data_IF_361777225536
#
_entry.id   IF_361777225536
#
_cell.length_a   1.000
_cell.length_b   1.000
_cell.length_c   1.000
_cell.angle_alpha   90.00
_cell.angle_beta   90.00
_cell.angle_gamma   90.00
#
_symmetry.space_group_name_H-M   'P 1'
#
loop_
_entity.id
_entity.type
_entity.pdbx_description
1 polymer ?
#
# COMPACT_ATOMS: atom_id res chain seq x y z
N UNK A 1 -7.05 40.39 10.19
CA UNK A 1 -7.32 40.20 11.54
C UNK A 1 -8.62 39.54 11.42
N UNK A 2 -8.36 38.12 12.77
CA UNK A 2 -9.15 37.25 12.83
C UNK A 2 -8.79 36.21 13.52
N UNK A 3 -8.70 36.32 15.18
CA UNK A 3 -8.28 35.88 15.99
C UNK A 3 -9.18 34.74 16.29
N UNK A 4 -8.76 33.30 15.86
CA UNK A 4 -9.99 32.22 16.57
C UNK A 4 -9.26 31.73 17.80
N UNK A 5 -9.69 32.00 19.21
CA UNK A 5 -9.45 31.87 20.72
C UNK A 5 -9.27 30.18 20.49
N UNK A 6 -8.38 30.11 21.48
CA UNK A 6 -8.68 28.53 21.87
C UNK A 6 -9.63 28.20 23.27
N UNK A 7 -9.36 27.09 22.85
CA UNK A 7 -10.41 26.79 24.22
C UNK A 7 -9.80 26.52 25.74
N UNK A 8 -10.28 27.67 26.21
CA UNK A 8 -10.16 27.50 27.97
C UNK A 8 -10.75 26.80 28.83
N UNK A 9 -10.92 25.90 29.62
CA UNK A 9 -11.72 25.19 30.55
C UNK A 9 -12.05 25.95 31.49
N UNK A 10 -13.34 25.69 31.77
CA UNK A 10 -14.23 26.82 32.49
C UNK A 10 -14.06 26.08 34.30
N UNK A 11 -13.81 27.05 35.05
CA UNK A 11 -12.90 26.57 36.99
C UNK A 11 -14.79 26.30 37.55
N UNK A 12 -15.79 25.97 36.81
CA UNK A 12 -17.17 26.86 37.65
C UNK A 12 -18.18 25.32 37.48
N UNK A 13 -17.65 24.17 37.15
CA UNK A 13 -18.88 22.71 37.46
C UNK A 13 -18.45 22.06 38.69
N UNK A 14 -19.09 22.26 39.73
CA UNK A 14 -19.50 21.19 40.50
C UNK A 14 -19.82 20.10 41.07
N UNK A 15 -19.08 18.71 41.46
CA UNK A 15 -20.01 17.42 41.30
C UNK A 15 -20.65 17.09 42.16
N UNK A 16 -21.94 16.12 41.86
CA UNK A 16 -23.03 16.16 42.94
C UNK A 16 -22.39 15.09 43.96
N UNK A 17 -22.65 15.10 45.71
CA UNK A 17 -22.40 14.47 46.49
C UNK A 17 -22.87 12.85 46.74
N UNK A 18 -22.60 11.78 47.02
CA UNK A 18 -22.54 10.46 46.67
C UNK A 18 -23.42 10.19 47.78
N UNK A 19 -23.93 8.71 47.68
CA UNK A 19 -24.21 7.89 48.26
C UNK A 19 -23.83 6.38 48.20
N UNK A 20 -23.37 5.78 49.32
CA UNK A 20 -22.59 4.66 49.14
C UNK A 20 -23.31 2.97 48.98
N UNK A 21 -22.36 2.26 48.42
CA UNK A 21 -22.72 0.75 48.23
C UNK A 21 -22.63 -0.22 47.39
N UNK A 22 -22.02 -1.14 47.50
CA UNK A 22 -21.91 -2.34 46.59
C UNK A 22 -21.01 -2.35 45.56
N UNK A 23 -19.61 -2.89 45.41
CA UNK A 23 -18.80 -3.14 44.59
C UNK A 23 -19.19 -4.12 44.03
N UNK A 24 -19.52 -4.22 42.46
CA UNK A 24 -19.50 -5.62 41.62
C UNK A 24 -17.99 -6.09 41.21
N UNK A 25 -18.44 -7.16 41.95
CA UNK A 25 -17.49 -8.56 41.03
C UNK A 25 -17.44 -8.16 39.64
N UNK A 26 -16.91 -9.24 38.64
CA UNK A 26 -16.68 -9.99 37.84
C UNK A 26 -16.78 -8.96 36.67
N UNK A 27 -16.32 -9.19 35.70
CA UNK A 27 -15.63 -10.40 35.13
C UNK A 27 -14.26 -10.09 34.03
N UNK A 28 -13.21 -11.02 34.70
CA UNK A 28 -11.83 -10.80 34.04
C UNK A 28 -12.37 -11.71 32.35
N UNK A 29 -13.26 -11.40 31.41
CA UNK A 29 -13.11 -11.60 29.91
C UNK A 29 -11.95 -11.64 29.49
N UNK A 30 -11.06 -12.13 29.68
CA UNK A 30 -9.48 -12.54 29.30
C UNK A 30 -9.92 -12.68 27.49
N UNK A 31 -10.18 -12.12 26.41
CA UNK A 31 -9.89 -11.52 25.12
C UNK A 31 -8.93 -12.99 25.06
N UNK A 32 -9.26 -14.37 24.54
CA UNK A 32 -8.17 -15.24 24.56
C UNK A 32 -7.55 -14.98 23.51
N UNK A 33 -5.98 -14.75 23.75
CA UNK A 33 -5.21 -14.96 22.36
C UNK A 33 -5.25 -15.79 22.33
N UNK A 34 -6.24 -15.62 20.81
CA UNK A 34 -6.36 -17.05 19.74
C UNK A 34 -5.42 -17.06 19.22
N UNK A 35 -4.76 -17.51 18.95
CA UNK A 35 -3.03 -18.20 18.11
C UNK A 35 -3.86 -17.70 17.13
N UNK A 36 -3.84 -16.94 16.02
CA UNK A 36 -3.75 -17.12 14.66
C UNK A 36 -2.87 -17.90 13.55
N UNK A 37 -3.65 -18.97 13.16
CA UNK A 37 -2.34 -19.82 12.77
C UNK A 37 -1.94 -19.13 11.73
N UNK A 38 -0.50 -19.45 11.95
CA UNK A 38 0.08 -18.75 11.33
C UNK A 38 1.03 -19.83 9.78
N UNK A 39 0.12 -20.42 9.81
CA UNK A 39 -0.17 -21.75 8.21
C UNK A 39 -0.88 -20.83 7.33
N UNK A 40 -0.59 -19.73 6.21
CA UNK A 40 -1.11 -19.43 5.84
C UNK A 40 -0.69 -20.37 4.12
N UNK A 41 -1.18 -21.20 3.58
CA UNK A 41 -1.18 -22.49 2.82
C UNK A 41 0.05 -22.58 1.57
N UNK A 42 1.58 -22.73 1.58
CA UNK A 42 2.37 -23.28 1.09
C UNK A 42 1.49 -24.17 0.41
N UNK A 43 0.55 -24.71 0.54
CA UNK A 43 -0.74 -25.88 -0.66
C UNK A 43 -0.94 -25.13 -1.52
N UNK A 44 -1.83 -24.23 -1.14
CA UNK A 44 -1.79 -23.26 -2.39
C UNK A 44 -1.21 -22.74 -3.84
N UNK A 45 0.21 -22.09 -3.34
CA UNK A 45 1.21 -22.17 -3.99
C UNK A 45 1.12 -23.27 -5.20
N UNK A 46 1.45 -24.59 -4.52
CA UNK A 46 1.91 -25.74 -4.96
C UNK A 46 0.48 -26.14 -6.20
N UNK A 47 -0.78 -25.86 -5.89
CA UNK A 47 -1.89 -26.24 -6.55
C UNK A 47 -1.60 -25.15 -7.22
N UNK A 48 -1.51 -24.04 -8.22
CA UNK A 48 -1.25 -23.34 -9.09
C UNK A 48 -0.02 -23.67 -9.66
N UNK A 49 0.92 -24.21 -9.01
CA UNK A 49 1.99 -24.64 -10.05
C UNK A 49 2.12 -25.95 -10.56
N UNK A 50 0.98 -27.06 -9.93
CA UNK A 50 0.35 -28.21 -10.24
C UNK A 50 -0.10 -27.86 -11.70
N UNK A 51 -0.88 -26.66 -11.94
CA UNK A 51 -1.28 -26.75 -13.64
C UNK A 51 -0.94 -26.13 -14.78
N UNK A 52 0.93 -25.93 -14.29
CA UNK A 52 1.57 -25.70 -15.22
C UNK A 52 1.79 -24.57 -16.28
N UNK A 53 0.96 -23.43 -15.53
CA UNK A 53 0.73 -21.98 -15.33
C UNK A 53 1.90 -21.41 -14.16
N UNK A 54 2.48 -20.42 -14.87
CA UNK A 54 3.73 -19.54 -13.95
C UNK A 54 2.28 -18.69 -12.92
N UNK A 55 2.53 -18.50 -11.71
CA UNK A 55 2.00 -17.47 -10.65
C UNK A 55 2.72 -16.17 -11.27
N UNK A 56 1.72 -15.65 -11.71
CA UNK A 56 2.19 -14.32 -12.08
C UNK A 56 2.17 -12.85 -11.15
N UNK A 57 2.98 -12.20 -10.76
CA UNK A 57 3.00 -11.51 -9.62
C UNK A 57 3.69 -10.33 -10.34
N UNK A 58 2.63 -9.16 -9.83
CA UNK A 58 2.45 -7.67 -10.46
C UNK A 58 3.23 -6.45 -9.56
N UNK A 59 4.05 -6.20 -10.89
CA UNK A 59 5.17 -5.51 -9.51
C UNK A 59 5.08 -3.75 -10.58
N UNK A 60 3.89 -3.21 -9.97
CA UNK A 60 2.92 -1.85 -10.03
C UNK A 60 3.87 -0.70 -9.73
N UNK A 61 4.89 0.24 -10.21
CA UNK A 61 5.30 1.49 -9.61
C UNK A 61 5.27 2.16 -9.92
N UNK A 62 5.65 3.44 -8.89
CA UNK A 62 5.70 4.82 -9.55
C UNK A 62 7.20 5.38 -9.21
N UNK A 63 7.57 6.16 -10.34
CA UNK A 63 9.33 6.73 -9.46
C UNK A 63 9.52 7.74 -10.64
N UNK A 64 9.27 8.95 -9.74
CA UNK A 64 10.25 10.17 -10.27
C UNK A 64 11.69 10.21 -10.38
N UNK A 65 12.28 9.86 -9.41
CA UNK A 65 13.89 10.04 -9.76
C UNK A 65 14.86 8.49 -9.48
N UNK A 66 13.71 7.61 -10.37
CA UNK A 66 14.35 5.92 -10.38
C UNK A 66 14.63 5.46 -9.14
N UNK A 67 14.51 5.62 -7.74
CA UNK A 67 14.57 4.77 -6.46
C UNK A 67 13.53 3.98 -6.50
N UNK A 68 12.59 4.00 -6.91
CA UNK A 68 12.06 3.02 -6.34
C UNK A 68 11.42 1.85 -7.78
N UNK A 69 11.94 2.77 -8.88
CA UNK A 69 12.31 1.57 -9.77
C UNK A 69 13.61 0.74 -9.56
N UNK A 70 14.75 1.17 -9.67
CA UNK A 70 15.82 0.48 -8.52
C UNK A 70 15.26 -0.41 -7.51
N UNK A 71 14.07 -0.29 -6.61
CA UNK A 71 13.69 -1.22 -5.77
C UNK A 71 13.04 -2.58 -6.62
N UNK A 72 11.91 -1.71 -7.40
CA UNK A 72 11.11 -2.80 -8.25
C UNK A 72 11.79 -4.03 -9.25
N UNK A 73 12.90 -3.42 -9.28
CA UNK A 73 14.04 -4.06 -10.32
C UNK A 73 14.40 -5.36 -9.51
N UNK A 74 14.85 -4.72 -8.56
CA UNK A 74 15.31 -6.22 -7.23
C UNK A 74 13.97 -6.88 -6.68
N UNK A 75 13.27 -6.39 -6.46
CA UNK A 75 11.99 -7.30 -6.28
C UNK A 75 11.69 -8.31 -7.35
N UNK A 76 11.47 -7.81 -8.49
CA UNK A 76 11.66 -8.49 -9.65
C UNK A 76 12.36 -9.66 -10.01
N UNK A 77 14.11 -9.49 -9.86
CA UNK A 77 14.89 -10.43 -10.00
C UNK A 77 14.99 -11.22 -8.33
N UNK A 78 14.06 -10.91 -7.06
CA UNK A 78 13.98 -11.93 -6.32
C UNK A 78 12.82 -12.88 -6.61
N UNK A 79 11.58 -12.57 -7.22
CA UNK A 79 10.94 -13.15 -7.70
C UNK A 79 10.97 -13.97 -9.13
N UNK A 80 11.86 -13.57 -9.74
CA UNK A 80 12.25 -14.64 -10.99
C UNK A 80 13.20 -15.42 -10.09
N UNK A 81 13.70 -15.46 -9.30
CA UNK A 81 14.63 -16.74 -8.55
C UNK A 81 13.57 -17.51 -8.07
N UNK A 82 12.39 -17.45 -7.78
CA UNK A 82 11.61 -18.41 -7.51
C UNK A 82 10.87 -19.23 -8.57
N UNK A 83 10.91 -20.95 -8.71
CA UNK A 83 10.36 -21.29 -9.74
C UNK A 83 9.30 -21.34 -9.82
N UNK A 84 8.57 -21.37 -10.75
CA UNK A 84 7.00 -21.09 -11.16
C UNK A 84 6.38 -19.77 -11.03
N UNK A 85 7.39 -19.06 -10.93
CA UNK A 85 6.80 -17.57 -10.69
C UNK A 85 7.32 -16.51 -11.96
N UNK A 86 6.48 -15.66 -12.21
CA UNK A 86 6.78 -14.76 -13.20
C UNK A 86 7.02 -13.26 -12.41
N UNK A 87 7.69 -12.56 -12.80
CA UNK A 87 7.64 -10.78 -12.28
C UNK A 87 7.35 -10.27 -13.19
N UNK A 88 6.14 -8.89 -13.71
CA UNK A 88 5.84 -8.48 -14.53
C UNK A 88 5.98 -7.16 -14.17
N UNK A 89 6.93 -5.97 -14.57
CA UNK A 89 7.20 -4.72 -14.50
C UNK A 89 6.15 -4.01 -14.77
N UNK A 90 5.30 -3.33 -14.11
CA UNK A 90 4.59 -1.49 -15.01
C UNK A 90 4.51 -0.61 -14.39
N UNK A 91 5.53 0.54 -15.18
CA UNK A 91 4.97 2.00 -14.62
C UNK A 91 3.92 2.26 -14.40
N UNK A 92 3.15 2.99 -13.17
CA UNK A 92 2.15 3.92 -13.41
C UNK A 92 2.39 5.07 -14.53
N UNK A 93 1.51 5.48 -15.18
CA UNK A 93 1.68 7.10 -15.57
C UNK A 93 1.91 8.21 -14.96
N UNK A 94 2.67 8.67 -15.69
CA UNK A 94 2.97 10.23 -15.12
C UNK A 94 2.18 11.36 -15.18
N UNK A 95 1.49 12.09 -14.18
CA UNK A 95 0.56 12.71 -14.48
C UNK A 95 0.89 14.49 -14.66
N UNK A 96 1.98 14.83 -14.45
CA UNK A 96 2.83 16.23 -14.12
C UNK A 96 3.17 16.15 -15.87
N UNK A 97 3.03 17.62 -16.15
CA UNK A 97 3.32 18.53 -17.34
C UNK A 97 4.74 17.70 -17.75
N UNK A 98 5.17 17.69 -19.22
CA UNK A 98 6.52 17.49 -19.64
C UNK A 98 7.04 18.65 -19.17
N UNK A 99 7.01 19.94 -18.89
CA UNK A 99 7.71 20.94 -18.64
C UNK A 99 8.04 21.13 -17.12
N UNK A 100 7.16 20.67 -15.99
CA UNK A 100 7.61 20.79 -14.70
C UNK A 100 8.17 19.22 -14.97
N UNK A 101 8.29 18.28 -15.24
CA UNK A 101 9.23 17.13 -15.37
C UNK A 101 10.83 17.72 -15.95
N UNK A 102 10.97 18.54 -16.95
CA UNK A 102 12.26 18.93 -17.26
C UNK A 102 13.01 20.24 -15.36
N UNK A 103 12.21 20.94 -15.31
CA UNK A 103 12.36 21.93 -14.41
C UNK A 103 12.71 21.19 -12.68
N UNK A 104 12.05 19.87 -12.77
CA UNK A 104 12.95 19.56 -12.09
C UNK A 104 13.40 18.21 -12.18
N UNK A 105 14.41 18.31 -13.33
CA UNK A 105 15.45 17.63 -13.38
C UNK A 105 15.36 15.96 -13.73
N UNK A 106 13.75 15.57 -13.35
CA UNK A 106 13.59 14.12 -13.64
C UNK A 106 14.05 13.54 -14.56
N UNK A 107 14.97 12.37 -14.31
CA UNK A 107 15.43 11.51 -15.29
C UNK A 107 14.55 11.09 -16.41
N UNK A 108 15.29 10.67 -17.74
CA UNK A 108 14.28 10.00 -18.84
C UNK A 108 14.15 8.59 -18.46
N UNK A 109 12.95 7.95 -18.57
CA UNK A 109 12.36 6.97 -18.08
C UNK A 109 12.85 5.74 -18.90
N UNK A 110 13.22 4.84 -18.60
CA UNK A 110 13.68 3.27 -19.59
C UNK A 110 12.37 2.81 -20.06
N UNK A 111 12.60 3.02 -21.25
CA UNK A 111 10.91 2.70 -22.37
C UNK A 111 11.04 0.67 -22.54
N UNK A 112 12.03 -0.24 -21.81
CA UNK A 112 11.87 -1.08 -21.76
C UNK A 112 10.49 -1.82 -20.36
N UNK A 113 10.45 -0.90 -19.46
CA UNK A 113 9.37 -1.36 -18.65
C UNK A 113 8.05 -0.25 -19.20
N UNK A 114 7.10 -1.12 -20.13
CA UNK A 114 6.16 -0.60 -19.95
C UNK A 114 5.09 0.18 -19.11
N UNK A 115 4.37 1.44 -19.44
CA UNK A 115 3.36 2.09 -18.61
C UNK A 115 2.21 1.01 -18.21
N UNK A 116 1.28 1.06 -17.51
CA UNK A 116 0.16 0.13 -17.86
C UNK A 116 -0.99 1.14 -18.59
N UNK A 117 -1.53 0.32 -19.58
CA UNK A 117 -2.45 0.87 -20.41
C UNK A 117 -3.93 0.99 -19.52
N UNK A 118 -3.99 -0.14 -19.01
CA UNK A 118 -5.64 0.08 -18.46
C UNK A 118 -5.38 -1.03 -16.92
N UNK A 119 -6.06 -0.23 -16.11
CA UNK A 119 -6.32 -1.00 -14.74
C UNK A 119 -6.85 -2.40 -14.66
N UNK A 120 -7.62 -2.71 -15.98
CA UNK A 120 -7.95 -4.09 -16.04
C UNK A 120 -7.25 -5.38 -15.92
N UNK A 121 -5.62 -4.44 -16.67
CA UNK A 121 -4.55 -5.17 -16.29
C UNK A 121 -3.90 -6.15 -15.25
N UNK A 122 -4.43 -5.50 -13.82
CA UNK A 122 -4.22 -6.01 -12.43
C UNK A 122 -4.83 -7.09 -12.69
N UNK A 123 -5.96 -7.90 -13.19
CA UNK A 123 -6.71 -9.15 -13.10
C UNK A 123 -6.36 -9.88 -13.19
N UNK A 124 -5.30 -10.14 -14.00
CA UNK A 124 -4.20 -11.39 -14.83
C UNK A 124 -3.21 -11.58 -13.53
N UNK A 125 -2.87 -10.72 -12.87
CA UNK A 125 -2.00 -10.99 -11.68
C UNK A 125 -2.16 -11.80 -10.41
N UNK A 126 -1.55 -12.72 -10.40
CA UNK A 126 -1.95 -13.84 -8.83
C UNK A 126 -1.97 -12.83 -7.99
N UNK A 127 -1.05 -12.02 -7.70
CA UNK A 127 -0.66 -11.39 -6.48
C UNK A 127 -0.08 -9.95 -7.44
N UNK A 128 -0.17 -8.70 -6.28
CA UNK A 128 0.76 -7.24 -6.50
C UNK A 128 1.40 -6.81 -5.30
N UNK A 129 2.73 -6.24 -5.90
CA UNK A 129 3.80 -5.07 -5.22
C UNK A 129 3.34 -4.27 -5.74
N UNK A 130 3.14 -3.34 -4.82
CA UNK A 130 3.42 -2.14 -5.30
C UNK A 130 4.12 -1.12 -4.53
N UNK A 131 4.86 -0.18 -5.74
CA UNK A 131 6.11 0.99 -5.05
C UNK A 131 5.78 1.90 -5.45
N UNK A 132 5.93 2.48 -4.70
CA UNK A 132 5.99 4.02 -4.60
C UNK A 132 7.06 4.64 -3.79
N UNK A 133 7.27 6.53 -4.10
CA UNK A 133 8.11 7.31 -3.31
C UNK A 133 7.38 8.16 -2.45
N UNK A 134 7.50 8.52 -0.76
CA UNK A 134 6.18 9.29 -0.01
C UNK A 134 6.47 10.14 -0.31
N UNK A 135 4.95 10.96 -0.48
CA UNK A 135 4.92 12.92 -0.54
C UNK A 135 3.94 12.88 0.98
N UNK A 136 4.71 13.50 1.54
CA UNK A 136 4.04 14.05 3.36
C UNK A 136 3.16 12.64 4.03
N UNK A 137 4.26 11.24 3.86
CA UNK A 137 3.53 10.59 4.54
C UNK A 137 2.14 9.70 4.17
N UNK A 138 1.94 9.83 2.53
CA UNK A 138 1.20 9.70 1.13
C UNK A 138 1.92 9.15 0.23
N UNK A 139 1.18 8.31 -0.39
CA UNK A 139 1.38 7.82 -1.51
C UNK A 139 1.93 8.99 -2.61
N UNK A 140 2.37 9.00 -3.61
CA UNK A 140 2.11 9.96 -4.87
C UNK A 140 1.08 10.58 -5.60
N UNK A 141 0.75 11.22 -6.06
CA UNK A 141 -0.58 11.46 -6.34
C UNK A 141 -0.68 10.65 -8.00
N UNK A 142 0.10 10.78 -8.22
CA UNK A 142 0.30 9.29 -9.67
C UNK A 142 -0.38 8.10 -9.23
N UNK A 143 0.33 7.48 -8.18
CA UNK A 143 0.13 6.13 -7.92
C UNK A 143 -2.29 6.11 -7.06
N UNK A 144 -2.38 7.37 -6.59
CA UNK A 144 -3.36 7.44 -5.94
C UNK A 144 -4.60 8.09 -7.40
N UNK A 145 -3.60 8.39 -8.14
CA UNK A 145 -4.77 8.29 -9.63
C UNK A 145 -4.54 6.97 -10.41
N UNK A 146 -3.83 6.37 -10.27
CA UNK A 146 -4.05 4.63 -10.98
C UNK A 146 -4.76 4.20 -9.87
N UNK A 147 -5.06 4.58 -8.51
CA UNK A 147 -5.73 3.51 -7.63
C UNK A 147 -7.31 4.06 -8.08
N UNK A 148 -7.73 5.69 -7.99
CA UNK A 148 -8.69 6.13 -8.56
C UNK A 148 -9.31 5.64 -9.90
N UNK A 149 -8.88 4.84 -10.78
CA UNK A 149 -8.78 4.62 -11.81
C UNK A 149 -9.53 2.76 -11.59
N UNK A 150 -9.43 2.11 -10.69
CA UNK A 150 -9.87 0.75 -10.59
C UNK A 150 -10.64 0.72 -9.73
N UNK A 151 -12.04 1.78 -10.30
CA UNK A 151 -13.51 1.72 -9.74
C UNK A 151 -13.97 0.94 -10.19
N UNK A 152 -14.16 0.29 -11.57
CA UNK A 152 -14.78 -0.54 -12.11
C UNK A 152 -14.09 -2.31 -11.55
N UNK A 153 -12.88 -2.24 -11.33
CA UNK A 153 -12.56 -3.47 -10.53
C UNK A 153 -13.28 -3.81 -9.44
N UNK A 154 -13.25 -2.65 -8.34
CA UNK A 154 -13.74 -2.35 -7.42
C UNK A 154 -14.88 -3.00 -7.05
N UNK A 155 -15.82 -2.30 -8.27
CA UNK A 155 -17.07 -2.56 -8.18
C UNK A 155 -17.73 -4.25 -8.49
N UNK A 156 -16.87 -4.79 -9.16
CA UNK A 156 -16.99 -6.23 -9.90
C UNK A 156 -15.94 -7.11 -8.52
N UNK A 157 -15.57 -6.47 -7.26
CA UNK A 157 -14.89 -7.22 -6.91
C UNK A 157 -13.25 -8.04 -7.45
N UNK A 158 -13.33 -8.07 -8.28
CA UNK A 158 -11.99 -8.40 -9.03
C UNK A 158 -10.75 -8.78 -8.80
N UNK A 159 -10.41 -7.99 -7.60
CA UNK A 159 -9.05 -7.82 -7.01
C UNK A 159 -9.50 -8.86 -5.70
N UNK A 160 -10.52 -8.83 -5.13
CA UNK A 160 -10.92 -9.48 -3.51
C UNK A 160 -9.99 -10.82 -3.65
N UNK A 161 -9.35 -11.24 -2.91
CA UNK A 161 -8.38 -12.15 -2.43
C UNK A 161 -7.33 -12.09 -2.87
N UNK A 162 -6.62 -11.25 -3.92
CA UNK A 162 -5.76 -10.94 -4.89
C UNK A 162 -4.41 -10.74 -3.50
N UNK A 163 -3.36 -11.30 -2.82
CA UNK A 163 -1.95 -11.18 -2.11
C UNK A 163 -1.79 -9.29 -2.67
N UNK A 164 -1.54 -8.50 -2.39
CA UNK A 164 -0.93 -7.40 -2.23
C UNK A 164 0.18 -7.23 -0.95
N UNK A 165 1.16 -6.35 -1.52
CA UNK A 165 2.19 -5.89 -0.86
C UNK A 165 2.59 -4.42 -1.04
N UNK A 166 3.40 -3.84 -0.63
CA UNK A 166 4.00 -2.50 -0.70
C UNK A 166 5.24 -2.13 -0.44
N UNK A 167 5.98 -0.91 -1.38
CA UNK A 167 7.47 -1.17 -0.96
C UNK A 167 7.64 0.10 -1.15
N UNK A 168 8.20 1.42 -0.03
CA UNK A 168 8.50 2.66 -0.19
C UNK A 168 10.02 3.37 -0.22
N UNK A 169 9.98 4.44 -1.16
CA UNK A 169 11.09 5.06 -0.72
C UNK A 169 11.34 6.99 -0.49
N UNK A 170 11.85 7.02 0.70
CA UNK A 170 12.23 8.31 1.43
C UNK A 170 13.10 8.52 1.50
N UNK A 171 13.35 10.27 1.19
CA UNK A 171 14.62 11.13 1.24
C UNK A 171 15.31 10.62 2.87
N UNK A 172 14.46 10.58 3.44
CA UNK A 172 15.01 11.13 5.26
C UNK A 172 14.55 9.72 5.93
N UNK A 173 15.62 9.58 6.89
CA UNK A 173 14.88 8.33 7.88
C UNK A 173 13.93 9.20 8.64
N UNK A 174 12.23 8.17 9.39
CA UNK A 174 11.66 8.80 10.16
C UNK A 174 10.53 9.70 8.82
N UNK A 175 11.05 9.77 7.40
CA UNK A 175 10.03 10.66 6.41
C UNK A 175 9.05 10.32 6.27
N UNK A 176 8.04 8.70 6.75
CA UNK A 176 7.41 8.29 6.53
C UNK A 176 7.03 6.88 5.50
N UNK A 177 8.76 6.15 6.41
CA UNK A 177 8.46 4.68 5.77
C UNK A 177 7.31 3.99 6.02
N UNK A 178 6.91 3.95 7.50
CA UNK A 178 5.77 3.32 7.91
C UNK A 178 4.39 3.84 7.73
N UNK A 179 4.30 5.07 7.59
CA UNK A 179 2.80 5.98 7.15
C UNK A 179 2.38 5.71 6.04
N UNK A 180 3.01 5.82 5.19
CA UNK A 180 2.99 5.90 3.61
C UNK A 180 2.19 4.36 3.28
N UNK A 181 2.78 3.55 3.83
CA UNK A 181 3.38 2.17 3.52
C UNK A 181 1.55 1.44 3.49
#
# INVERSE_FOLDING_TARGET
MGKGGGCVPSKKRQPPAGAPGTAPSSSSAAAAAGEVPREAPEEEVAAATAAGRKVRLYIVFYSMYGHVEALARRAAAGVGAVEGVEAVLRRVPETLPPEVLEKMQAPAKDPAVPVVASAAELEEADGVLFGFPTRYGAMAAQMKAFFDSTGSLWEEQRLAGKPAGFFVSTGTQGGGQETTA
#
